data_IF_263312415252
#
_entry.id   IF_263312415252
#
_cell.length_a   1.000
_cell.length_b   1.000
_cell.length_c   1.000
_cell.angle_alpha   90.00
_cell.angle_beta   90.00
_cell.angle_gamma   90.00
#
_symmetry.space_group_name_H-M   'P 1'
#
loop_
_entity.id
_entity.type
_entity.pdbx_description
1 polymer ?
#
# COMPACT_ATOMS: atom_id res chain seq x y z
N UNK A 1 8.00 -5.93 28.83
CA UNK A 1 8.51 -5.23 27.90
C UNK A 1 9.06 -5.51 26.83
N UNK A 2 8.69 -5.51 25.63
CA UNK A 2 9.30 -6.45 24.14
C UNK A 2 10.38 -5.24 23.54
N UNK A 3 12.09 -5.63 23.76
CA UNK A 3 12.57 -4.27 23.16
C UNK A 3 12.78 -3.93 22.03
N UNK A 4 11.71 -4.17 21.20
CA UNK A 4 11.38 -3.65 19.68
C UNK A 4 10.37 -2.72 19.94
N UNK A 5 9.31 -2.50 21.45
CA UNK A 5 8.25 -2.42 21.22
C UNK A 5 8.53 -0.56 20.36
N UNK A 6 9.59 0.10 20.64
CA UNK A 6 10.05 1.18 20.25
C UNK A 6 9.91 1.38 18.77
N UNK A 7 10.49 0.44 18.07
CA UNK A 7 11.23 0.39 16.72
C UNK A 7 9.67 0.05 15.88
N UNK A 8 8.51 -0.58 16.78
CA UNK A 8 7.44 -1.40 15.58
C UNK A 8 6.81 -0.01 15.97
N UNK A 9 6.80 0.99 16.81
CA UNK A 9 5.76 2.15 16.77
C UNK A 9 6.42 3.21 15.86
N UNK A 10 8.10 3.32 16.03
CA UNK A 10 8.28 4.27 14.95
C UNK A 10 8.23 4.34 13.27
N UNK A 11 8.13 2.46 13.25
CA UNK A 11 7.93 2.33 11.67
C UNK A 11 6.53 2.33 11.53
N UNK A 12 5.37 1.93 12.12
CA UNK A 12 3.92 1.83 11.97
C UNK A 12 2.88 3.31 12.66
N UNK A 13 4.04 4.46 13.04
CA UNK A 13 2.80 5.30 13.77
C UNK A 13 3.19 6.07 12.63
N UNK A 14 3.90 6.41 11.53
CA UNK A 14 4.17 7.42 10.33
C UNK A 14 3.40 6.44 9.29
N UNK A 15 2.92 5.78 9.55
CA UNK A 15 1.72 5.18 8.75
C UNK A 15 1.95 4.06 7.64
N UNK A 16 3.51 3.41 7.93
CA UNK A 16 3.69 2.46 7.47
C UNK A 16 3.09 0.92 7.60
N UNK A 17 4.03 0.10 7.26
CA UNK A 17 3.79 -1.06 7.66
C UNK A 17 5.06 -2.02 7.88
N UNK A 18 5.01 -3.68 8.25
CA UNK A 18 5.42 -4.50 8.51
C UNK A 18 4.85 -5.35 8.27
N UNK A 19 5.40 -6.08 6.58
CA UNK A 19 5.43 -7.36 6.30
C UNK A 19 6.23 -8.47 6.11
N UNK A 20 5.58 -9.14 6.30
CA UNK A 20 6.46 -10.70 6.27
C UNK A 20 7.44 -11.21 5.35
N UNK A 21 7.05 -10.75 4.00
CA UNK A 21 7.98 -10.82 3.02
C UNK A 21 8.73 -9.95 2.92
N UNK A 22 8.88 -8.74 3.39
CA UNK A 22 9.93 -7.64 3.20
C UNK A 22 10.84 -7.85 2.90
N UNK A 23 12.05 -8.04 1.65
CA UNK A 23 13.26 -8.66 1.46
C UNK A 23 14.35 -7.32 2.33
N UNK A 24 13.80 -6.31 3.40
CA UNK A 24 14.94 -6.30 4.46
C UNK A 24 14.44 -7.34 5.89
N UNK A 25 15.80 -8.07 5.85
CA UNK A 25 15.62 -9.26 7.19
C UNK A 25 15.08 -8.58 8.31
N UNK A 26 15.59 -7.36 8.99
CA UNK A 26 15.32 -7.00 9.54
C UNK A 26 13.54 -6.78 10.14
N UNK A 27 13.10 -6.08 9.19
CA UNK A 27 11.47 -5.67 8.72
C UNK A 27 11.24 -7.32 9.13
N UNK A 28 11.22 -8.56 8.48
CA UNK A 28 10.50 -9.73 8.71
C UNK A 28 11.13 -10.13 10.47
N UNK A 29 12.08 -9.75 10.95
CA UNK A 29 12.10 -10.35 11.98
C UNK A 29 11.50 -9.31 13.48
N UNK A 30 11.13 -8.06 12.69
CA UNK A 30 10.08 -7.48 13.33
C UNK A 30 8.43 -7.64 13.19
N UNK A 31 8.40 -8.28 11.88
CA UNK A 31 7.22 -9.34 11.51
C UNK A 31 6.70 -10.40 12.32
N UNK A 32 8.07 -11.25 12.96
CA UNK A 32 8.16 -12.15 13.93
C UNK A 32 8.05 -12.45 15.20
N UNK A 33 8.45 -10.89 15.41
CA UNK A 33 7.82 -10.51 17.08
C UNK A 33 7.06 -9.85 17.57
N UNK A 34 6.44 -9.19 16.28
CA UNK A 34 4.53 -9.12 16.54
C UNK A 34 4.14 -9.90 16.55
N UNK A 35 4.06 -11.00 15.48
CA UNK A 35 2.98 -12.38 15.18
C UNK A 35 3.34 -13.05 16.86
N UNK A 36 4.46 -13.01 17.27
CA UNK A 36 4.41 -13.81 18.61
C UNK A 36 4.15 -13.75 19.76
N UNK A 37 4.10 -11.95 19.62
CA UNK A 37 3.64 -11.17 21.25
C UNK A 37 1.93 -10.39 21.11
N UNK A 38 1.32 -10.67 19.70
CA UNK A 38 0.86 -9.78 19.52
C UNK A 38 -0.61 -9.01 20.73
N UNK A 39 -0.59 -10.22 21.24
CA UNK A 39 -1.70 -9.51 22.71
C UNK A 39 -1.18 -8.23 23.30
N UNK A 40 0.46 -8.64 23.42
CA UNK A 40 0.76 -7.72 24.58
C UNK A 40 1.17 -5.98 23.95
N UNK A 41 1.74 -6.81 22.64
CA UNK A 41 1.88 -5.29 21.74
C UNK A 41 0.62 -4.50 21.80
N UNK A 42 -0.83 -5.62 20.91
CA UNK A 42 -1.67 -4.56 21.07
C UNK A 42 -2.19 -4.01 22.37
N UNK A 43 -2.19 -4.36 23.77
CA UNK A 43 -2.39 -3.86 24.99
C UNK A 43 -1.38 -2.70 24.89
N UNK A 44 -0.28 -2.56 24.85
CA UNK A 44 0.49 -1.58 25.08
C UNK A 44 0.16 -0.50 24.05
N UNK A 45 0.18 -0.55 23.18
CA UNK A 45 -0.30 0.06 22.08
C UNK A 45 -1.59 1.23 22.17
N UNK A 46 -2.80 0.57 22.38
CA UNK A 46 -4.10 0.78 22.28
C UNK A 46 -4.12 1.67 23.64
N UNK A 47 -3.25 1.53 24.49
CA UNK A 47 -3.07 2.26 25.68
C UNK A 47 -2.70 3.66 25.15
N UNK A 48 -2.14 4.24 24.35
CA UNK A 48 -1.75 5.07 23.51
C UNK A 48 -2.66 5.30 22.56
N UNK A 49 -3.76 4.85 21.88
CA UNK A 49 -4.21 5.25 21.24
C UNK A 49 -3.93 4.79 19.80
N UNK A 50 -3.28 3.66 19.49
CA UNK A 50 -2.65 3.13 18.56
C UNK A 50 -3.59 1.94 18.54
N UNK A 51 -3.88 1.53 17.19
CA UNK A 51 -4.53 -0.02 16.87
C UNK A 51 -3.34 -0.93 16.31
N UNK A 52 -2.88 -1.57 16.93
CA UNK A 52 -2.05 -3.18 16.01
C UNK A 52 -2.96 -3.31 15.27
N UNK A 53 -3.21 -3.45 13.80
CA UNK A 53 -3.97 -4.30 12.87
C UNK A 53 -3.09 -5.18 12.55
N UNK A 54 -3.79 -6.21 11.60
CA UNK A 54 -3.28 -7.18 10.87
C UNK A 54 -4.01 -7.59 9.31
N UNK A 55 -3.17 -7.33 8.65
CA UNK A 55 -3.83 -7.87 7.53
C UNK A 55 -3.04 -9.15 6.91
N UNK A 56 -3.26 -9.45 5.34
CA UNK A 56 -3.01 -10.52 4.89
C UNK A 56 -1.57 -10.78 4.66
N UNK A 57 -0.50 -11.11 5.95
CA UNK A 57 0.61 -11.02 6.27
C UNK A 57 1.83 -9.53 6.34
N UNK A 58 0.81 -8.51 6.63
CA UNK A 58 1.50 -7.54 7.08
C UNK A 58 0.40 -6.92 8.35
N UNK A 59 1.67 -5.96 9.01
CA UNK A 59 0.93 -5.26 10.08
C UNK A 59 1.02 -3.64 9.95
N UNK A 60 -0.14 -2.97 10.79
CA UNK A 60 0.28 -1.25 10.59
C UNK A 60 -0.75 -0.74 11.92
N UNK A 61 -0.79 0.34 11.96
CA UNK A 61 -1.49 1.20 13.34
C UNK A 61 -2.71 1.79 12.22
N UNK A 62 -3.83 1.71 12.79
CA UNK A 62 -5.14 2.32 12.99
C UNK A 62 -5.18 3.23 13.68
N UNK A 63 -5.49 3.85 13.94
CA UNK A 63 -6.27 5.09 15.08
C UNK A 63 -7.42 6.10 14.68
N UNK A 64 -7.91 6.53 15.33
CA UNK A 64 -9.14 7.59 15.67
C UNK A 64 -8.53 8.66 15.17
N UNK A 65 -9.41 9.51 14.33
CA UNK A 65 -9.02 10.42 13.31
C UNK A 65 -9.97 11.24 13.36
N UNK A 66 -9.70 12.94 13.66
CA UNK A 66 -10.66 13.56 13.09
C UNK A 66 -11.30 13.26 12.08
N UNK A 67 -12.46 14.47 11.29
CA UNK A 67 -13.20 14.89 10.21
C UNK A 67 -12.07 15.32 9.44
N UNK A 68 -11.00 16.53 9.81
CA UNK A 68 -10.13 16.89 8.46
C UNK A 68 -9.07 15.66 8.06
N UNK A 69 -8.55 14.65 9.63
CA UNK A 69 -8.04 13.92 8.64
C UNK A 69 -8.78 12.56 7.69
N UNK A 70 -9.75 12.76 7.93
CA UNK A 70 -10.96 11.41 7.51
C UNK A 70 -10.91 12.05 5.84
N UNK A 71 -11.30 13.33 5.46
CA UNK A 71 -11.16 14.09 4.52
C UNK A 71 -9.56 14.05 3.50
N UNK A 72 -8.62 14.03 3.99
CA UNK A 72 -7.65 13.94 3.47
C UNK A 72 -7.08 12.57 3.45
N UNK A 73 -7.69 11.51 4.35
CA UNK A 73 -7.62 9.94 4.09
C UNK A 73 -7.78 9.67 2.84
N UNK A 74 -9.41 10.51 2.61
CA UNK A 74 -10.00 10.10 0.97
C UNK A 74 -9.24 10.29 -0.10
N UNK A 75 -8.39 11.71 0.12
CA UNK A 75 -7.81 11.68 -1.21
C UNK A 75 -6.77 11.47 -1.12
N UNK A 76 -5.61 11.04 -0.63
CA UNK A 76 -4.99 9.68 -0.20
C UNK A 76 -4.80 8.21 -1.36
N UNK A 77 -6.86 8.32 -0.68
CA UNK A 77 -7.22 6.57 -0.89
C UNK A 77 -7.35 6.58 -2.65
N UNK A 78 -7.90 7.81 -2.99
CA UNK A 78 -8.63 8.12 -4.42
C UNK A 78 -7.23 7.72 -5.22
N UNK A 79 -6.24 8.51 -4.72
CA UNK A 79 -4.67 8.23 -5.32
C UNK A 79 -4.18 7.10 -5.52
N UNK A 80 -4.67 6.10 -4.14
CA UNK A 80 -4.09 4.89 -4.27
C UNK A 80 -5.07 4.31 -5.26
N UNK A 81 -6.00 4.05 -5.38
CA UNK A 81 -7.21 3.64 -6.31
C UNK A 81 -6.10 3.93 -7.93
N UNK A 82 -6.48 4.96 -8.24
CA UNK A 82 -5.75 5.33 -9.70
C UNK A 82 -4.52 4.68 -9.36
N UNK A 83 -3.40 4.68 -8.66
CA UNK A 83 -2.63 3.94 -8.89
C UNK A 83 -2.22 2.71 -8.67
N UNK A 84 -3.40 1.44 -8.05
CA UNK A 84 -4.00 0.61 -8.43
C UNK A 84 -4.19 0.03 -9.47
N UNK A 85 -5.21 0.79 -10.19
CA UNK A 85 -5.84 0.67 -11.48
C UNK A 85 -4.83 0.62 -12.40
N UNK A 86 -4.03 1.27 -12.27
CA UNK A 86 -2.67 2.12 -13.38
C UNK A 86 -1.93 0.24 -13.30
N UNK A 87 -1.33 -0.18 -12.18
CA UNK A 87 -0.39 -0.83 -12.23
C UNK A 87 -0.92 -2.61 -12.47
N UNK A 88 -2.49 -2.79 -11.98
CA UNK A 88 -3.36 -3.92 -12.69
C UNK A 88 -3.38 -3.95 -14.01
N UNK A 89 -3.63 -2.71 -15.05
CA UNK A 89 -3.42 -2.63 -16.21
C UNK A 89 -2.22 -3.12 -17.05
N UNK A 90 -1.62 -2.42 -16.27
CA UNK A 90 -0.20 -3.19 -16.57
C UNK A 90 0.10 -4.74 -16.78
N UNK A 91 -0.21 -5.14 -15.38
CA UNK A 91 -0.44 -6.35 -15.38
C UNK A 91 -1.33 -7.23 -14.00
N UNK A 92 -2.42 -7.75 -14.74
CA UNK A 92 -3.40 -8.04 -13.46
C UNK A 92 -2.48 -8.98 -12.46
N UNK A 93 -1.21 -9.96 -12.80
CA UNK A 93 -0.44 -10.66 -11.90
C UNK A 93 0.03 -9.56 -10.79
N UNK A 94 0.31 -8.22 -10.86
CA UNK A 94 0.61 -7.37 -10.08
C UNK A 94 0.38 -7.00 -8.29
N UNK A 95 0.63 -8.37 -8.11
CA UNK A 95 0.36 -8.19 -6.78
C UNK A 95 1.41 -8.86 -5.62
N UNK A 96 1.04 -8.83 -4.22
CA UNK A 96 2.55 -9.95 -3.48
C UNK A 96 3.51 -10.83 -4.06
N UNK A 97 4.65 -10.13 -4.30
CA UNK A 97 5.51 -11.62 -4.62
C UNK A 97 5.74 -11.53 -6.29
N UNK A 98 5.15 -10.20 -7.13
CA UNK A 98 5.33 -9.85 -8.29
C UNK A 98 6.67 -9.10 -8.51
N UNK A 99 7.55 -9.32 -9.45
CA UNK A 99 9.07 -8.64 -9.67
C UNK A 99 8.78 -7.54 -10.96
N UNK A 100 9.26 -6.23 -11.16
CA UNK A 100 9.38 -5.82 -12.08
C UNK A 100 10.49 -5.09 -11.97
N UNK A 101 10.40 -4.42 -13.20
CA UNK A 101 11.91 -3.18 -13.51
C UNK A 101 10.72 -2.10 -14.03
N UNK A 102 11.05 -0.68 -13.98
CA UNK A 102 10.52 0.39 -14.50
C UNK A 102 10.70 0.62 -16.23
N UNK A 103 12.15 -0.15 -16.64
CA UNK A 103 12.07 -0.19 -18.27
C UNK A 103 11.27 -1.00 -18.66
N UNK A 104 10.74 -1.76 -18.10
CA UNK A 104 9.23 -2.58 -18.54
C UNK A 104 8.49 -2.28 -18.98
N UNK A 105 7.91 -1.72 -17.62
CA UNK A 105 6.38 -0.14 -17.61
C UNK A 105 6.51 0.32 -18.98
N UNK A 106 8.23 0.89 -19.15
CA UNK A 106 8.12 2.14 -19.97
C UNK A 106 8.25 1.73 -21.62
N UNK A 107 8.98 0.31 -21.73
CA UNK A 107 8.38 -0.61 -23.10
C UNK A 107 7.45 -0.81 -23.17
N UNK A 108 5.85 -1.33 -22.21
CA UNK A 108 5.09 -1.38 -22.44
C UNK A 108 3.50 0.11 -22.90
N UNK A 109 4.05 0.72 -22.43
CA UNK A 109 3.33 2.22 -21.89
C UNK A 109 3.83 2.83 -23.90
N UNK A 110 4.70 1.88 -24.51
CA UNK A 110 4.72 2.81 -26.08
C UNK A 110 3.73 1.89 -27.12
N UNK A 111 3.62 0.51 -26.50
CA UNK A 111 2.54 -0.63 -27.07
C UNK A 111 1.28 -0.22 -26.90
N UNK A 112 0.63 0.51 -25.53
CA UNK A 112 -0.26 0.23 -24.57
C UNK A 112 -0.73 1.35 -24.54
N UNK A 113 -2.02 1.78 -25.18
CA UNK A 113 -2.80 3.39 -25.44
C UNK A 113 -3.63 3.05 -24.05
N UNK A 114 -4.19 2.05 -23.75
CA UNK A 114 -5.03 2.30 -22.04
C UNK A 114 -4.34 2.56 -20.91
N UNK A 115 -3.36 1.71 -20.96
CA UNK A 115 -1.59 1.68 -19.70
C UNK A 115 -1.27 3.56 -19.65
N UNK A 116 -0.91 3.67 -20.90
CA UNK A 116 -0.64 5.30 -21.32
C UNK A 116 -1.40 6.16 -20.60
N UNK A 117 -2.93 6.06 -21.10
CA UNK A 117 -3.81 7.30 -20.47
C UNK A 117 -4.40 6.72 -19.09
N UNK A 118 -4.20 5.68 -18.54
CA UNK A 118 -4.28 5.89 -17.08
C UNK A 118 -2.91 6.21 -16.60
N UNK A 119 -0.98 5.84 -16.84
CA UNK A 119 0.01 7.08 -16.26
C UNK A 119 -0.62 8.54 -16.70
N UNK A 120 -1.20 8.72 -17.54
CA UNK A 120 -1.51 10.14 -17.66
C UNK A 120 -2.09 10.51 -16.80
N UNK A 121 -3.48 10.15 -16.28
CA UNK A 121 -4.34 10.54 -15.23
C UNK A 121 -3.71 10.65 -13.62
N UNK A 122 -2.23 9.95 -13.62
CA UNK A 122 -1.62 10.11 -12.24
C UNK A 122 -1.09 11.66 -12.62
N UNK A 123 -0.90 12.08 -13.25
CA UNK A 123 -0.23 13.73 -13.47
C UNK A 123 -1.01 14.23 -12.51
N UNK A 124 -2.31 14.28 -12.12
CA UNK A 124 -2.88 15.15 -10.94
C UNK A 124 -2.06 15.00 -9.96
N UNK A 125 -1.48 13.63 -9.38
CA UNK A 125 -0.74 13.64 -8.39
C UNK A 125 0.88 13.44 -7.92
N UNK A 126 1.43 13.56 -9.38
CA UNK A 126 2.78 13.95 -9.23
C UNK A 126 3.08 15.04 -9.71
N UNK A 127 2.28 16.23 -10.22
CA UNK A 127 3.16 17.16 -11.24
C UNK A 127 4.26 17.50 -11.64
N UNK A 128 3.93 15.83 -12.41
CA UNK A 128 5.13 15.33 -14.07
C UNK A 128 4.68 15.76 -15.09
N UNK A 129 4.88 15.73 -16.58
CA UNK A 129 4.55 15.97 -17.26
C UNK A 129 5.27 14.84 -17.95
N UNK A 130 6.63 14.43 -17.82
CA UNK A 130 6.86 13.14 -18.95
C UNK A 130 6.94 11.90 -18.54
N UNK A 131 6.35 11.25 -18.93
CA UNK A 131 6.15 9.61 -18.43
C UNK A 131 7.27 9.01 -17.60
N UNK A 132 7.98 9.58 -18.07
CA UNK A 132 9.19 8.66 -17.26
C UNK A 132 9.45 9.13 -16.02
N UNK A 133 9.27 10.52 -15.80
CA UNK A 133 8.87 11.36 -14.43
C UNK A 133 7.68 11.11 -13.60
N UNK A 134 6.78 11.10 -14.12
CA UNK A 134 5.25 10.58 -13.65
C UNK A 134 5.31 8.93 -12.75
N UNK A 135 5.99 7.95 -13.87
CA UNK A 135 6.25 6.66 -13.39
C UNK A 135 7.21 6.57 -12.32
N UNK A 136 8.36 7.27 -12.62
CA UNK A 136 9.50 7.15 -11.20
C UNK A 136 9.01 7.71 -10.29
N UNK A 137 7.89 9.00 -10.15
CA UNK A 137 7.22 9.49 -8.46
C UNK A 137 6.42 8.46 -8.39
N UNK A 138 5.08 8.06 -8.89
CA UNK A 138 4.46 6.90 -8.73
C UNK A 138 5.24 5.90 -7.83
N UNK A 139 6.53 4.97 -8.38
CA UNK A 139 7.20 4.16 -7.75
C UNK A 139 8.01 4.31 -6.79
N UNK A 140 8.57 5.76 -6.85
CA UNK A 140 9.08 6.07 -5.29
C UNK A 140 7.81 6.52 -4.44
N UNK A 141 6.96 6.93 -4.68
CA UNK A 141 5.60 7.19 -3.42
C UNK A 141 5.06 5.47 -3.13
N UNK A 142 4.92 4.66 -4.20
CA UNK A 142 4.61 3.09 -3.68
C UNK A 142 5.72 2.75 -2.47
N UNK A 143 7.01 2.88 -3.06
CA UNK A 143 8.15 2.21 -2.20
C UNK A 143 8.30 3.03 -0.92
N UNK A 144 8.02 4.26 -0.90
CA UNK A 144 7.92 4.87 0.84
C UNK A 144 6.82 4.89 1.20
N UNK A 145 5.74 4.08 1.02
CA UNK A 145 4.55 3.98 1.65
C UNK A 145 4.13 2.28 1.80
N UNK A 146 5.11 1.72 1.42
CA UNK A 146 5.58 0.44 1.91
C UNK A 146 5.13 -0.88 1.16
N UNK A 147 5.20 -0.09 0.19
CA UNK A 147 3.82 -1.30 -1.29
C UNK A 147 4.89 -1.93 -1.80
N UNK A 148 6.32 -1.37 -2.02
CA UNK A 148 7.13 -1.57 -3.18
C UNK A 148 8.79 -1.98 -2.32
N UNK A 149 9.61 -2.68 -2.73
CA UNK A 149 11.05 -2.49 -1.89
C UNK A 149 11.84 -2.76 -3.23
N UNK A 150 13.05 -2.75 -3.25
CA UNK A 150 13.78 -2.31 -3.65
C UNK A 150 14.64 -3.63 -3.75
N UNK A 151 14.58 -5.15 -4.42
CA UNK A 151 15.10 -6.24 -4.49
C UNK A 151 16.53 -6.51 -5.09
N UNK A 152 16.82 -5.58 -6.13
CA UNK A 152 17.74 -5.74 -6.72
C UNK A 152 18.34 -3.81 -7.28
N UNK A 153 19.63 -3.45 -6.57
CA UNK A 153 19.89 -2.04 -7.11
C UNK A 153 20.80 -2.61 -8.75
N UNK A 154 21.12 -3.23 -8.83
CA UNK A 154 21.87 -3.33 -10.16
C UNK A 154 20.98 -2.82 -10.93
N UNK A 155 19.71 -4.01 -11.21
CA UNK A 155 19.23 -4.41 -12.47
C UNK A 155 17.65 -3.40 -11.92
N UNK A 156 17.82 -2.66 -11.00
CA UNK A 156 16.69 -1.68 -10.62
C UNK A 156 15.57 -2.35 -10.63
N UNK A 157 15.36 -3.67 -10.18
CA UNK A 157 13.98 -5.25 -9.80
C UNK A 157 13.43 -4.59 -8.91
N UNK A 158 12.63 -4.23 -8.84
CA UNK A 158 11.31 -3.98 -7.07
C UNK A 158 10.17 -5.03 -7.09
N UNK A 159 10.04 -5.62 -6.07
CA UNK A 159 9.45 -6.78 -5.59
C UNK A 159 7.91 -5.72 -5.04
N UNK A 160 7.07 -6.48 -4.93
CA UNK A 160 5.72 -6.06 -4.43
C UNK A 160 5.76 -6.71 -3.00
N UNK A 161 5.10 -6.05 -2.15
CA UNK A 161 5.13 -6.87 -0.54
C UNK A 161 3.88 -6.78 -0.08
N UNK A 162 3.71 -7.46 0.69
CA UNK A 162 2.20 -8.01 1.22
C UNK A 162 1.40 -6.88 1.35
N UNK A 163 2.51 -6.04 2.20
CA UNK A 163 1.54 -4.53 2.28
C UNK A 163 0.44 -4.56 1.44
N UNK A 164 0.71 -4.63 0.25
CA UNK A 164 0.19 -4.16 -1.46
C UNK A 164 -1.05 -4.58 -0.89
N UNK A 165 -1.25 -5.47 -0.62
CA UNK A 165 -3.25 -6.38 0.15
C UNK A 165 -3.84 -5.20 0.50
N UNK A 166 -3.43 -4.33 1.47
CA UNK A 166 -4.12 -2.90 1.88
C UNK A 166 -4.56 -2.57 0.93
N UNK A 167 -3.79 -2.11 -0.09
CA UNK A 167 -4.61 -1.46 -0.99
C UNK A 167 -5.50 -2.28 -2.07
N UNK A 168 -5.30 -3.55 -2.24
CA UNK A 168 -6.78 -3.93 -2.84
C UNK A 168 -7.68 -4.08 -2.04
N UNK A 169 -7.81 -4.58 -0.82
CA UNK A 169 -8.80 -4.66 0.75
C UNK A 169 -9.12 -3.10 0.18
N UNK A 170 -9.02 -1.78 0.40
CA UNK A 170 -9.58 -0.59 0.16
C UNK A 170 -10.23 -0.51 -0.85
N UNK A 171 -9.59 -0.68 -2.42
CA UNK A 171 -10.84 -0.77 -3.32
C UNK A 171 -12.34 -1.49 -3.11
N UNK A 172 -12.05 -2.75 -2.54
CA UNK A 172 -13.03 -3.93 -1.97
C UNK A 172 -14.14 -3.05 -0.95
N UNK A 173 -13.67 -2.50 0.21
CA UNK A 173 -14.37 -1.63 0.50
C UNK A 173 -15.47 -0.27 0.64
N UNK A 174 -14.70 -0.17 -0.68
CA UNK A 174 -15.65 1.18 -1.31
C UNK A 174 -16.86 0.36 -2.18
N UNK A 175 -16.31 -0.71 -3.06
CA UNK A 175 -17.71 -1.17 -3.66
C UNK A 175 -18.72 -1.90 -2.22
N UNK A 176 -19.34 -0.26 -1.84
CA UNK A 176 -20.54 -0.52 -1.38
C UNK A 176 -21.69 -1.97 -1.81
N UNK A 177 -21.81 -2.99 -1.41
CA UNK A 177 -22.94 -3.53 -2.48
C UNK A 177 -24.41 -2.45 -2.13
N UNK A 178 -24.81 -2.28 -3.72
CA UNK A 178 -25.98 -1.68 -3.58
C UNK A 178 -26.98 -2.41 -2.79
N UNK A 179 -27.47 -1.77 -1.77
CA UNK A 179 -28.71 -2.63 -0.71
C UNK A 179 -29.37 -2.34 -1.51
N UNK A 180 -30.29 -3.73 -2.14
CA UNK A 180 -31.47 -3.62 -3.04
C UNK A 180 -32.50 -2.98 -1.98
N UNK A 181 -33.23 -1.99 -2.59
CA UNK A 181 -33.93 -1.22 -1.70
C UNK A 181 -34.92 -2.67 -1.55
N UNK A 182 -35.33 -2.59 -0.21
CA UNK A 182 -36.64 -3.46 0.47
C UNK A 182 -37.89 -3.24 -0.47
N UNK A 183 -38.23 -3.95 -1.28
CA UNK A 183 -39.47 -3.95 -1.81
C UNK A 183 -40.70 -4.16 -0.99
N UNK A 184 -41.53 -3.23 -0.94
CA UNK A 184 -42.40 -3.16 0.11
C UNK A 184 -43.49 -4.21 -0.17
N UNK A 185 -43.52 -5.26 0.10
CA UNK A 185 -45.13 -5.86 -0.24
C UNK A 185 -45.89 -5.54 -0.40
N UNK A 186 -46.59 -5.79 -1.43
CA UNK A 186 -47.92 -5.40 -1.33
C UNK A 186 -49.25 -5.66 -0.82
#
# INVERSE_FOLDING_TARGET
MIKQTAEIFELLSKGGFISSDSTDPHIRQLYNQIDGNLTELYEHYASINFFLESGNEYYYFARRETRAELERKLEIAMRWIDVLDFVKTYDNAFAPGFRFQPSDILVRLKLDAELKEKLGGLKKYTGKEKQDEILEKVLNDLKRDGFIELENEITSTYKVVAAFNYLEELVTCINIPEETQNEIPE
#
